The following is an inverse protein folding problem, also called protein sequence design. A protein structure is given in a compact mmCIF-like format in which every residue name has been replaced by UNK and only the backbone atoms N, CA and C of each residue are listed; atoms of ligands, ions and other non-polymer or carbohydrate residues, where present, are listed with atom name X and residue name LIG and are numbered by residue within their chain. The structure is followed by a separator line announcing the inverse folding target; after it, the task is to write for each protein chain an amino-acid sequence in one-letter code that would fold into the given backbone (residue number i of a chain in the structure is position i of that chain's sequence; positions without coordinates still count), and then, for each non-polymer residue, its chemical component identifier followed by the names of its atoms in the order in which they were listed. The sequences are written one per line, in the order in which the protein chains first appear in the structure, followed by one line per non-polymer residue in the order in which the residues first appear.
data_IF_708780402372
#
_entry.id   IF_708780402372
#
_cell.length_a   1.000
_cell.length_b   1.000
_cell.length_c   1.000
_cell.angle_alpha   90.00
_cell.angle_beta   90.00
_cell.angle_gamma   90.00
#
_symmetry.space_group_name_H-M   'P 1'
#
loop_
_entity.id
_entity.type
_entity.pdbx_description
1 polymer ?
#
# COMPACT_ATOMS: atom_id res chain seq x y z
N UNK A 1 0.72 -20.13 16.99
CA UNK A 1 1.84 -20.38 15.95
C UNK A 1 3.19 -20.05 16.25
N UNK A 2 4.19 -20.37 15.81
CA UNK A 2 5.64 -20.28 16.81
C UNK A 2 6.56 -19.74 15.42
N UNK A 3 6.30 -18.55 15.48
CA UNK A 3 6.78 -17.50 14.39
C UNK A 3 8.63 -18.13 14.94
N UNK A 4 9.00 -18.13 13.80
CA UNK A 4 10.68 -18.55 14.14
C UNK A 4 11.54 -16.59 13.49
N UNK A 5 11.77 -16.36 14.35
CA UNK A 5 12.33 -14.59 14.00
C UNK A 5 13.78 -14.26 14.10
N UNK A 6 14.88 -15.23 14.16
CA UNK A 6 15.83 -15.10 14.73
C UNK A 6 16.94 -16.67 13.88
N UNK A 7 16.70 -16.12 12.26
CA UNK A 7 17.22 -17.28 11.46
C UNK A 7 18.70 -16.60 11.45
N UNK A 8 19.72 -17.70 11.70
CA UNK A 8 20.81 -17.27 10.99
C UNK A 8 21.30 -17.86 9.37
N UNK A 9 22.05 -17.05 8.79
CA UNK A 9 22.87 -17.00 8.05
C UNK A 9 24.07 -17.52 7.39
N UNK A 10 24.55 -18.67 6.43
CA UNK A 10 26.01 -18.25 6.42
C UNK A 10 26.46 -19.06 4.92
N UNK A 11 27.10 -17.84 4.27
CA UNK A 11 27.77 -17.76 2.85
C UNK A 11 28.70 -18.65 2.19
N UNK A 12 28.44 -19.75 1.25
CA UNK A 12 29.55 -20.68 0.84
C UNK A 12 29.99 -19.96 -0.34
N UNK A 13 31.22 -19.42 -0.27
CA UNK A 13 32.05 -19.41 -1.26
C UNK A 13 33.23 -19.92 -1.75
N UNK A 14 33.33 -20.02 -3.25
CA UNK A 14 34.72 -21.21 -3.25
C UNK A 14 34.92 -22.58 -2.36
N UNK A 15 33.51 -22.66 -2.23
CA UNK A 15 33.49 -24.43 -1.52
C UNK A 15 34.06 -24.09 0.46
N UNK A 16 33.94 -22.86 0.47
CA UNK A 16 34.49 -22.78 1.58
C UNK A 16 32.88 -21.92 2.44
N UNK A 17 33.02 -22.27 3.81
CA UNK A 17 31.49 -21.49 4.57
C UNK A 17 32.07 -20.82 5.74
N UNK A 18 31.43 -19.16 4.64
CA UNK A 18 32.49 -17.77 5.44
C UNK A 18 30.90 -17.43 6.63
N UNK A 19 31.04 -17.65 7.92
CA UNK A 19 30.61 -17.19 9.31
C UNK A 19 29.10 -17.02 9.20
N UNK A 20 28.46 -16.80 10.59
CA UNK A 20 27.55 -16.55 10.34
C UNK A 20 26.87 -15.13 10.63
N UNK A 21 25.60 -14.89 10.18
CA UNK A 21 25.05 -13.29 10.01
C UNK A 21 23.75 -13.50 10.57
N UNK A 22 23.38 -12.39 10.79
CA UNK A 22 21.68 -12.68 11.54
C UNK A 22 20.86 -11.83 10.03
N UNK A 23 19.49 -12.90 10.10
CA UNK A 23 18.80 -12.50 8.98
C UNK A 23 18.59 -10.57 9.45
N UNK A 24 18.42 -9.52 8.61
CA UNK A 24 18.11 -8.66 8.72
C UNK A 24 16.57 -8.33 7.94
N UNK A 25 15.91 -7.21 8.07
CA UNK A 25 14.82 -7.48 7.15
C UNK A 25 14.93 -5.65 6.43
N UNK A 26 13.81 -6.19 5.15
CA UNK A 26 14.36 -5.48 4.42
C UNK A 26 14.88 -6.03 2.86
N UNK A 27 14.85 -5.34 1.72
CA UNK A 27 16.13 -5.93 0.40
C UNK A 27 16.45 -4.40 0.37
N UNK A 28 17.45 -5.10 0.02
CA UNK A 28 18.89 -3.60 -0.56
C UNK A 28 18.09 -3.23 -2.02
N UNK A 29 17.88 -2.15 -1.83
CA UNK A 29 17.75 -0.80 -3.60
C UNK A 29 18.38 -1.52 -4.21
N UNK A 30 18.66 -1.37 -5.60
CA UNK A 30 19.33 -1.51 -6.34
C UNK A 30 20.06 -3.63 -6.61
N UNK A 31 19.79 -4.07 -5.97
CA UNK A 31 19.36 -5.45 -6.24
C UNK A 31 18.73 -5.80 -7.49
N UNK A 32 19.04 -7.10 -8.54
CA UNK A 32 18.87 -6.29 -9.25
C UNK A 32 17.14 -7.66 -9.63
N UNK A 33 17.42 -8.47 -8.52
CA UNK A 33 16.06 -8.86 -8.15
C UNK A 33 14.83 -8.47 -7.65
N UNK A 34 15.45 -7.14 -7.03
CA UNK A 34 14.70 -6.06 -6.33
C UNK A 34 13.35 -5.60 -7.39
N UNK A 35 13.16 -5.09 -8.37
CA UNK A 35 12.54 -4.07 -8.97
C UNK A 35 11.22 -4.80 -9.09
N UNK A 36 10.86 -6.50 -9.80
CA UNK A 36 9.97 -7.25 -9.31
C UNK A 36 9.10 -7.15 -8.22
N UNK A 37 9.74 -7.32 -6.89
CA UNK A 37 9.41 -6.97 -5.29
C UNK A 37 8.53 -5.06 -5.25
N UNK A 38 9.29 -4.48 -5.85
CA UNK A 38 9.18 -2.52 -5.57
C UNK A 38 8.13 -2.19 -6.25
N UNK A 39 7.66 -2.97 -7.34
CA UNK A 39 6.35 -2.88 -8.45
C UNK A 39 5.18 -3.09 -7.47
N UNK A 40 5.24 -3.56 -6.92
CA UNK A 40 4.00 -3.87 -5.61
C UNK A 40 3.86 -2.75 -4.18
N UNK A 41 4.54 -1.85 -4.51
CA UNK A 41 4.14 -0.80 -3.18
C UNK A 41 3.21 -0.15 -2.94
N UNK A 42 2.41 0.22 -4.67
CA UNK A 42 1.56 0.68 -4.79
C UNK A 42 0.00 0.18 -4.55
N UNK A 43 -0.64 0.33 -3.77
CA UNK A 43 -2.30 -0.31 -3.68
C UNK A 43 -3.39 0.68 -4.31
N UNK A 44 -4.49 0.27 -4.94
CA UNK A 44 -5.64 0.73 -5.30
C UNK A 44 -6.95 -0.05 -4.26
N UNK A 45 -7.72 0.31 -3.16
CA UNK A 45 -8.37 -0.26 -2.60
C UNK A 45 -9.66 0.14 -3.27
N UNK A 46 -10.96 -0.68 -3.34
CA UNK A 46 -12.20 -0.40 -4.05
C UNK A 46 -13.01 -1.38 -2.91
N UNK A 47 -14.05 -0.45 -2.11
CA UNK A 47 -14.92 -1.10 -1.66
C UNK A 47 -16.84 -0.14 -1.55
N UNK A 48 -17.42 -0.48 -0.96
CA UNK A 48 -18.91 0.31 -1.77
C UNK A 48 -18.83 1.27 -0.85
N UNK A 49 -19.51 2.38 -1.35
CA UNK A 49 -19.28 3.99 -0.41
C UNK A 49 -20.11 4.14 0.39
N UNK A 50 -19.97 3.40 1.76
CA UNK A 50 -20.42 3.18 3.25
C UNK A 50 -19.85 3.51 4.31
N UNK A 51 -19.82 3.50 5.53
CA UNK A 51 -19.06 3.98 6.43
C UNK A 51 -18.89 2.15 7.08
N UNK A 52 -19.57 1.46 6.86
CA UNK A 52 -19.21 -0.23 7.08
C UNK A 52 -17.76 -0.61 6.84
N UNK A 53 -18.03 -0.50 5.14
CA UNK A 53 -17.04 -1.21 3.98
C UNK A 53 -15.79 -0.17 4.49
N UNK A 54 -15.65 1.06 4.92
CA UNK A 54 -14.60 1.63 4.99
C UNK A 54 -14.16 1.50 6.37
N UNK A 55 -14.49 1.14 7.24
CA UNK A 55 -14.39 0.88 8.27
C UNK A 55 -13.14 -0.85 8.73
N UNK A 56 -14.16 -1.82 7.97
CA UNK A 56 -13.65 -3.42 7.57
C UNK A 56 -12.49 -3.11 6.98
N UNK A 57 -12.58 -2.41 5.54
CA UNK A 57 -11.09 -2.44 4.77
C UNK A 57 -9.97 -1.64 5.96
N UNK A 58 -10.16 -0.88 6.30
CA UNK A 58 -8.91 -0.18 7.18
C UNK A 58 -8.54 -0.86 8.73
N UNK A 59 -9.79 -1.43 8.95
CA UNK A 59 -9.86 -2.80 10.30
C UNK A 59 -8.98 -4.09 9.39
N UNK A 60 -9.02 -4.56 8.02
CA UNK A 60 -8.20 -5.10 7.77
C UNK A 60 -6.60 -4.81 7.33
N UNK A 61 -6.52 -3.69 6.75
CA UNK A 61 -4.98 -2.64 6.93
C UNK A 61 -4.45 -3.20 8.51
N UNK A 62 -5.19 -2.47 9.23
CA UNK A 62 -4.47 -2.67 10.54
C UNK A 62 -3.88 -4.36 10.64
N UNK A 63 -5.04 -5.25 10.48
CA UNK A 63 -4.52 -6.62 11.12
C UNK A 63 -3.62 -7.57 10.24
N UNK A 64 -3.41 -6.90 8.44
CA UNK A 64 -2.51 -7.02 7.80
C UNK A 64 -1.31 -6.62 8.31
N UNK A 65 -1.28 -4.86 8.79
CA UNK A 65 -0.28 -4.66 9.66
C UNK A 65 0.81 -5.47 10.53
N UNK A 66 -0.51 -5.62 11.82
CA UNK A 66 0.17 -6.13 12.60
C UNK A 66 0.67 -7.46 12.23
N UNK A 67 0.26 -8.38 11.10
CA UNK A 67 0.62 -9.81 10.99
C UNK A 67 1.99 -9.68 9.82
N UNK A 68 2.10 -8.80 9.28
CA UNK A 68 3.11 -8.65 8.39
C UNK A 68 4.25 -7.79 8.65
N UNK A 69 3.95 -7.40 9.62
CA UNK A 69 4.79 -5.97 9.84
C UNK A 69 5.35 -4.98 8.76
N UNK A 70 4.58 -5.03 7.84
CA UNK A 70 4.53 -3.87 6.83
C UNK A 70 3.46 -2.85 7.47
N UNK A 71 3.86 -1.97 6.92
CA UNK A 71 3.48 -0.21 7.35
C UNK A 71 2.73 0.43 6.23
N UNK A 72 1.26 0.75 6.20
CA UNK A 72 1.06 1.62 5.20
C UNK A 72 1.33 2.75 5.73
N UNK A 73 1.80 3.52 4.59
CA UNK A 73 2.01 5.33 5.08
C UNK A 73 1.20 5.78 4.92
N UNK A 74 1.31 6.05 6.64
CA UNK A 74 -0.27 7.43 7.02
C UNK A 74 0.10 8.73 5.92
N UNK A 75 1.26 9.11 5.55
CA UNK A 75 1.87 10.15 4.61
C UNK A 75 0.94 10.32 3.05
N UNK A 76 1.14 8.56 2.49
CA UNK A 76 0.88 8.41 1.39
C UNK A 76 -0.84 7.82 1.32
N UNK A 77 -1.47 7.31 2.24
CA UNK A 77 -2.89 6.97 2.69
C UNK A 77 -3.84 7.65 1.66
N UNK A 78 -4.40 7.83 1.15
CA UNK A 78 -5.25 8.77 0.31
C UNK A 78 -7.14 7.98 0.27
N UNK A 79 -7.82 8.47 0.95
CA UNK A 79 -9.26 8.25 0.66
C UNK A 79 -9.71 8.92 -0.17
N UNK A 80 -10.67 8.79 -1.10
CA UNK A 80 -11.28 9.30 -2.60
C UNK A 80 -12.72 8.08 -2.24
N UNK A 81 -13.69 8.98 -2.40
CA UNK A 81 -15.50 8.61 -2.25
C UNK A 81 -16.00 9.51 -3.28
N UNK A 82 -17.20 8.51 -3.92
CA UNK A 82 -18.19 9.49 -4.62
C UNK A 82 -19.59 9.30 -4.35
N UNK A 83 -20.31 10.18 -4.42
CA UNK A 83 -21.96 9.58 -3.90
C UNK A 83 -22.21 9.29 -2.38
N UNK A 84 -21.17 9.59 -1.40
CA UNK A 84 -21.97 9.60 0.24
C UNK A 84 -21.70 11.06 0.62
N UNK A 85 -22.67 10.90 1.64
CA UNK A 85 -22.72 12.24 2.74
C UNK A 85 -22.01 12.61 2.80
N UNK A 86 -21.73 13.70 3.37
CA UNK A 86 -20.80 14.81 3.95
C UNK A 86 -20.36 14.33 4.97
N UNK A 87 -21.60 14.10 6.20
CA UNK A 87 -21.52 13.36 7.31
C UNK A 87 -20.99 11.81 7.53
N UNK A 88 -20.80 10.73 6.67
CA UNK A 88 -20.37 10.11 6.44
C UNK A 88 -18.96 10.17 6.12
N UNK A 89 -18.67 10.83 4.98
CA UNK A 89 -17.73 11.20 4.95
C UNK A 89 -16.44 11.77 6.09
N UNK A 90 -17.18 12.83 6.66
CA UNK A 90 -16.52 13.13 7.95
C UNK A 90 -16.03 12.07 9.10
N UNK A 91 -17.20 11.07 8.98
CA UNK A 91 -16.83 9.76 9.65
C UNK A 91 -15.29 9.18 9.24
N UNK A 92 -15.66 8.70 8.02
CA UNK A 92 -14.31 8.20 7.68
C UNK A 92 -13.10 8.30 7.56
N UNK A 93 -13.32 10.12 7.37
CA UNK A 93 -11.60 11.14 7.79
C UNK A 93 -11.13 11.11 8.99
N UNK A 94 -11.98 11.23 10.00
CA UNK A 94 -11.80 11.31 11.28
C UNK A 94 -10.93 9.78 11.77
N UNK A 95 -12.40 8.11 11.42
CA UNK A 95 -11.42 7.28 11.30
C UNK A 95 -10.37 6.60 10.53
N UNK A 96 -9.66 7.31 9.60
CA UNK A 96 -9.10 6.63 8.50
C UNK A 96 -7.40 7.43 9.02
N UNK A 97 -7.76 8.84 9.81
CA UNK A 97 -6.23 9.70 9.77
C UNK A 97 -6.19 10.41 8.49
N UNK A 98 -6.81 10.15 7.43
CA UNK A 98 -6.46 10.60 6.42
C UNK A 98 -6.95 12.16 5.92
N UNK A 99 -6.42 12.27 4.86
CA UNK A 99 -6.63 13.82 4.29
C UNK A 99 -7.96 13.75 3.13
N UNK A 100 -9.13 14.23 2.83
CA UNK A 100 -9.40 13.75 1.49
C UNK A 100 -8.77 14.63 0.35
N UNK A 101 -9.00 13.79 -0.48
CA UNK A 101 -8.39 14.75 -2.06
C UNK A 101 -9.27 14.38 -2.98
N UNK A 102 -9.44 15.08 -3.54
CA UNK A 102 -10.49 15.33 -5.04
C UNK A 102 -10.27 14.91 -5.92
N UNK A 103 -11.07 14.52 -6.94
CA UNK A 103 -11.27 13.66 -8.55
C UNK A 103 -10.82 14.77 -8.82
N UNK A 104 -10.38 14.40 -10.06
CA UNK A 104 -9.22 12.77 -10.83
C UNK A 104 -8.18 13.30 -10.07
N UNK A 105 -7.59 11.94 -9.71
CA UNK A 105 -6.52 11.25 -9.19
C UNK A 105 -5.49 10.66 -10.28
N UNK A 106 -4.18 10.63 -9.87
CA UNK A 106 -3.21 9.90 -10.90
C UNK A 106 -2.77 9.11 -10.54
N UNK A 107 -2.84 7.45 -10.46
CA UNK A 107 -2.83 6.45 -10.16
C UNK A 107 -1.28 5.34 -11.87
N UNK A 108 -0.13 5.45 -11.88
CA UNK A 108 0.85 5.03 -12.67
C UNK A 108 0.52 5.62 -13.83
N UNK A 109 0.41 7.22 -13.49
CA UNK A 109 -0.11 8.43 -14.78
C UNK A 109 -1.44 8.34 -15.27
N UNK A 110 -1.85 7.19 -15.11
CA UNK A 110 -3.52 7.39 -15.71
C UNK A 110 -4.69 8.23 -14.55
N UNK A 111 -5.35 8.96 -15.33
CA UNK A 111 -6.11 9.60 -14.23
C UNK A 111 -7.11 8.62 -13.72
N UNK A 112 -7.75 8.70 -12.72
CA UNK A 112 -8.61 8.07 -12.31
C UNK A 112 -10.00 8.62 -11.45
N UNK A 113 -11.09 8.64 -12.21
CA UNK A 113 -12.01 9.22 -12.04
C UNK A 113 -13.46 8.45 -11.51
N UNK A 114 -14.51 8.88 -10.77
CA UNK A 114 -15.82 8.45 -10.10
C UNK A 114 -16.59 8.45 -11.70
N UNK A 115 -16.31 9.55 -12.35
CA UNK A 115 -17.20 9.65 -13.80
C UNK A 115 -16.59 8.99 -14.76
N UNK A 116 -17.24 9.05 -15.87
CA UNK A 116 -16.72 8.32 -17.50
C UNK A 116 -16.13 9.43 -17.56
N UNK A 117 -14.40 9.09 -17.74
CA UNK A 117 -13.38 9.84 -18.40
C UNK A 117 -13.72 10.61 -19.55
N UNK A 118 -13.23 11.68 -19.78
CA UNK A 118 -13.57 12.65 -21.18
C UNK A 118 -12.17 12.90 -21.75
N UNK A 119 -12.22 12.68 -23.06
CA UNK A 119 -10.91 12.84 -24.10
C UNK A 119 -10.15 13.79 -23.30
N UNK A 120 -10.66 14.96 -22.93
CA UNK A 120 -10.18 16.09 -22.83
C UNK A 120 -8.83 15.63 -21.36
N UNK A 121 -9.65 14.57 -20.45
CA UNK A 121 -8.83 14.54 -19.19
C UNK A 121 -7.26 13.39 -19.60
N UNK A 122 -7.55 12.86 -20.71
CA UNK A 122 -6.62 12.14 -20.84
C UNK A 122 -5.11 12.53 -21.74
N UNK A 123 -5.06 14.16 -22.02
CA UNK A 123 -4.49 15.18 -22.57
C UNK A 123 -3.16 14.45 -22.33
N UNK A 124 -2.40 13.91 -20.60
CA UNK A 124 -1.46 13.50 -20.03
C UNK A 124 -1.36 12.26 -20.75
N UNK A 125 -1.70 11.89 -21.51
CA UNK A 125 -1.87 10.42 -21.68
C UNK A 125 -0.78 10.01 -23.12
N UNK A 126 -0.27 11.74 -23.67
CA UNK A 126 -0.23 11.51 -25.01
C UNK A 126 0.99 11.92 -25.19
#
# INVERSE_FOLDING_TARGET
MICVRTPMFSLMFNGTMHGFFEAKRGLRQGDPMSPLLFVLDDVLMFCKGDFKSMFLMMQALKLFSATSGLLASNSKLVVYYSGMSEHEVRRVLDMSGSIRQHDPFKYLGVPICAQKIAASDCSSLV
#
